data_IF_856898768418
#
_entry.id   IF_856898768418
#
_cell.length_a   1.000
_cell.length_b   1.000
_cell.length_c   1.000
_cell.angle_alpha   90.00
_cell.angle_beta   90.00
_cell.angle_gamma   90.00
#
_symmetry.space_group_name_H-M   'P 1'
#
loop_
_entity.id
_entity.type
_entity.pdbx_description
1 polymer ?
#
# COMPACT_ATOMS: atom_id res chain seq x y z
N UNK A 1 -2.42 71.87 42.11
CA UNK A 1 -1.55 70.79 43.38
C UNK A 1 -1.78 69.43 41.70
N UNK A 2 -0.67 69.81 41.25
CA UNK A 2 0.00 68.18 40.98
C UNK A 2 -0.95 67.07 40.63
N UNK A 3 -1.06 66.24 39.98
CA UNK A 3 -0.01 66.03 38.46
C UNK A 3 -0.37 64.67 37.80
N UNK A 4 -0.80 64.50 36.33
CA UNK A 4 -0.82 63.24 36.06
C UNK A 4 -0.61 62.23 36.79
N UNK A 5 -0.96 60.59 36.25
CA UNK A 5 -0.82 59.53 35.89
C UNK A 5 -1.25 58.59 35.55
N UNK A 6 -0.84 58.96 33.71
CA UNK A 6 -1.05 57.63 32.52
C UNK A 6 -1.03 56.46 33.23
N UNK A 7 -1.52 55.22 33.99
CA UNK A 7 -1.57 53.94 33.64
C UNK A 7 -1.65 53.67 31.97
N UNK A 8 -1.46 53.00 31.16
CA UNK A 8 -0.08 52.30 31.66
C UNK A 8 -0.37 50.89 30.97
N UNK A 9 0.10 50.73 29.37
CA UNK A 9 0.36 49.73 29.14
C UNK A 9 -0.78 49.25 28.16
N UNK A 10 -0.76 49.45 26.91
CA UNK A 10 -1.82 48.91 25.52
C UNK A 10 -1.15 47.54 25.86
N UNK A 11 -1.86 46.24 26.26
CA UNK A 11 -1.28 44.56 25.38
C UNK A 11 -2.06 44.81 24.35
N UNK A 12 -1.30 45.05 23.23
CA UNK A 12 -1.75 44.23 22.07
C UNK A 12 -1.36 42.84 21.81
N UNK A 13 -2.14 42.08 21.88
CA UNK A 13 -2.61 40.80 21.53
C UNK A 13 -1.66 40.30 20.41
N UNK A 14 -0.72 40.69 19.92
CA UNK A 14 -0.39 40.34 18.74
C UNK A 14 -0.62 38.53 18.83
N UNK A 15 -2.08 38.46 18.27
CA UNK A 15 -2.22 36.91 17.62
C UNK A 15 -2.36 36.97 16.33
N UNK A 16 -0.64 37.46 15.43
CA UNK A 16 -0.91 36.50 14.46
C UNK A 16 -0.82 35.11 14.30
N UNK A 17 -2.20 35.02 13.86
CA UNK A 17 -2.80 33.92 13.03
C UNK A 17 -1.98 33.70 12.30
N UNK A 18 -0.45 32.79 12.24
CA UNK A 18 0.17 32.41 11.02
C UNK A 18 -0.80 31.09 10.55
N UNK A 19 -1.47 31.38 9.22
CA UNK A 19 -1.67 30.41 8.68
C UNK A 19 -0.12 30.17 7.70
N UNK A 20 0.05 29.01 8.48
CA UNK A 20 1.22 27.91 7.87
C UNK A 20 0.94 27.58 6.95
N UNK A 21 0.90 28.23 5.88
CA UNK A 21 0.97 27.51 3.90
C UNK A 21 2.03 26.41 4.27
N UNK A 22 2.09 25.50 5.15
CA UNK A 22 2.92 24.13 5.41
C UNK A 22 2.56 23.55 3.64
N UNK A 23 3.52 24.08 2.33
CA UNK A 23 3.26 22.87 1.67
C UNK A 23 4.42 22.31 2.56
N UNK A 24 3.73 21.08 2.73
CA UNK A 24 4.56 20.12 3.27
C UNK A 24 5.25 19.23 2.56
N UNK A 25 6.69 19.46 1.97
CA UNK A 25 7.90 19.19 1.73
C UNK A 25 8.06 17.70 2.40
N UNK A 26 7.25 16.15 2.31
CA UNK A 26 7.62 15.27 2.79
C UNK A 26 7.53 15.09 4.40
N UNK A 27 6.11 15.51 4.59
CA UNK A 27 5.51 14.68 5.81
C UNK A 27 5.78 13.27 5.29
N UNK A 28 6.20 12.40 5.55
CA UNK A 28 6.78 11.04 5.68
C UNK A 28 5.25 10.43 6.03
N UNK A 29 4.60 9.11 4.56
CA UNK A 29 4.01 8.55 5.06
C UNK A 29 4.50 7.83 6.05
N UNK A 30 3.40 6.99 6.75
CA UNK A 30 3.80 6.38 8.18
C UNK A 30 4.20 5.52 6.73
N UNK A 31 5.16 4.22 7.32
CA UNK A 31 6.11 3.44 6.73
C UNK A 31 4.60 2.02 6.92
N UNK A 32 4.45 1.53 5.76
CA UNK A 32 3.35 0.38 5.81
C UNK A 32 4.19 -0.59 6.73
N UNK A 33 3.23 -0.89 7.57
CA UNK A 33 3.65 -1.83 8.91
C UNK A 33 3.32 -3.59 7.93
N UNK A 34 4.21 -4.19 7.65
CA UNK A 34 3.84 -5.61 7.74
C UNK A 34 3.20 -6.38 8.27
N UNK A 35 2.32 -6.78 7.77
CA UNK A 35 0.91 -7.87 9.17
C UNK A 35 1.93 -8.95 9.19
N UNK A 36 1.42 -9.08 10.54
CA UNK A 36 2.54 -10.35 11.54
C UNK A 36 1.72 -11.71 10.44
N UNK A 37 2.79 -12.52 10.00
CA UNK A 37 2.87 -14.03 9.18
C UNK A 37 2.82 -13.42 8.05
N UNK A 38 2.99 -12.13 7.62
CA UNK A 38 3.13 -12.21 5.88
C UNK A 38 4.16 -12.59 5.57
N UNK A 39 4.66 -12.70 4.29
CA UNK A 39 5.59 -13.21 3.43
C UNK A 39 5.73 -11.49 2.22
N UNK A 40 6.69 -11.55 2.42
CA UNK A 40 6.98 -9.99 1.08
C UNK A 40 8.08 -11.12 0.38
N UNK A 41 7.86 -10.63 -0.59
CA UNK A 41 8.64 -11.60 -2.04
C UNK A 41 8.52 -10.20 -3.14
N UNK A 42 10.19 -10.20 -3.68
CA UNK A 42 10.42 -9.43 -4.67
C UNK A 42 10.07 -10.52 -6.19
N UNK A 43 9.26 -10.34 -6.95
CA UNK A 43 8.84 -11.37 -8.30
C UNK A 43 8.53 -11.02 -9.42
N UNK A 44 8.41 -11.20 -10.44
CA UNK A 44 7.91 -10.71 -11.79
C UNK A 44 6.71 -11.86 -12.49
N UNK A 45 6.20 -10.88 -12.61
CA UNK A 45 4.46 -11.57 -12.46
C UNK A 45 4.65 -12.00 -14.69
N UNK A 46 4.31 -13.57 -14.58
CA UNK A 46 4.32 -14.61 -15.70
C UNK A 46 3.16 -14.23 -16.60
N UNK A 47 1.78 -14.15 -16.00
CA UNK A 47 0.56 -14.49 -16.04
C UNK A 47 -0.32 -14.05 -14.93
N UNK A 48 -1.61 -13.48 -15.63
CA UNK A 48 -2.63 -12.76 -14.67
C UNK A 48 -3.64 -13.11 -15.13
N UNK A 49 -5.21 -14.06 -14.73
CA UNK A 49 -6.12 -14.34 -14.74
C UNK A 49 -7.25 -14.00 -14.12
N UNK A 50 -8.18 -13.43 -14.71
CA UNK A 50 -9.31 -13.32 -14.18
C UNK A 50 -9.89 -14.45 -13.82
N UNK A 51 -10.40 -14.84 -12.56
CA UNK A 51 -11.11 -16.06 -11.97
C UNK A 51 -12.97 -15.86 -12.25
N UNK A 52 -13.29 -14.52 -12.60
CA UNK A 52 -14.46 -14.55 -12.45
C UNK A 52 -14.99 -14.57 -11.17
N UNK A 53 -14.30 -14.26 -10.29
CA UNK A 53 -15.16 -13.91 -9.12
C UNK A 53 -15.46 -12.81 -8.43
N UNK A 54 -15.80 -11.94 -7.65
CA UNK A 54 -15.91 -10.84 -7.29
C UNK A 54 -16.47 -10.80 -5.84
N UNK A 55 -15.97 -9.81 -5.01
CA UNK A 55 -16.95 -10.13 -3.79
C UNK A 55 -18.62 -9.51 -3.73
N UNK A 56 -19.15 -10.08 -2.92
CA UNK A 56 -20.55 -9.56 -2.79
C UNK A 56 -20.83 -8.21 -2.83
N UNK A 57 -21.69 -7.11 -3.03
CA UNK A 57 -21.83 -6.36 -3.28
C UNK A 57 -23.41 -5.54 -3.12
N UNK A 58 -24.16 -6.24 -3.05
CA UNK A 58 -25.82 -5.87 -2.88
C UNK A 58 -26.63 -6.28 -4.18
N UNK A 59 -27.36 -6.07 -3.78
CA UNK A 59 -28.62 -6.41 -5.01
C UNK A 59 -28.76 -4.76 -5.97
N UNK A 60 -29.01 -5.34 -6.96
CA UNK A 60 -28.67 -4.16 -8.41
C UNK A 60 -27.39 -3.79 -8.44
N UNK A 61 -26.02 -4.23 -7.61
CA UNK A 61 -24.97 -3.96 -7.40
C UNK A 61 -23.98 -3.99 -9.10
N UNK A 62 -23.47 -3.20 -9.68
CA UNK A 62 -22.37 -3.47 -10.57
C UNK A 62 -20.90 -3.77 -9.52
N UNK A 63 -20.15 -5.40 -9.56
CA UNK A 63 -19.13 -5.09 -9.11
C UNK A 63 -17.77 -4.14 -9.43
N UNK A 64 -17.64 -3.75 -8.46
CA UNK A 64 -16.20 -2.92 -9.18
C UNK A 64 -14.64 -3.33 -9.03
N UNK A 65 -15.26 -4.85 -7.96
CA UNK A 65 -13.31 -5.57 -7.83
C UNK A 65 -13.79 -6.85 -8.30
N UNK A 66 -12.77 -7.49 -8.88
CA UNK A 66 -12.67 -8.47 -9.07
C UNK A 66 -11.33 -9.14 -8.86
N UNK A 67 -11.60 -10.55 -8.56
CA UNK A 67 -10.18 -11.72 -7.92
C UNK A 67 -9.57 -11.67 -8.98
N UNK A 68 -8.53 -11.59 -9.14
CA UNK A 68 -7.29 -12.06 -10.57
C UNK A 68 -6.62 -13.00 -9.79
N UNK A 69 -5.90 -13.89 -10.18
CA UNK A 69 -5.44 -14.72 -10.89
C UNK A 69 -3.68 -14.69 -10.85
N UNK A 70 -2.74 -14.64 -9.97
CA UNK A 70 -1.34 -14.28 -10.52
C UNK A 70 -0.34 -15.37 -10.30
N UNK A 71 0.76 -15.49 -11.48
CA UNK A 71 1.56 -16.41 -11.76
C UNK A 71 3.03 -15.96 -11.65
N UNK A 72 3.98 -16.14 -10.52
CA UNK A 72 5.11 -14.96 -10.83
C UNK A 72 6.30 -16.49 -10.13
N UNK A 73 7.40 -15.58 -10.58
CA UNK A 73 8.94 -16.19 -10.43
C UNK A 73 9.29 -15.47 -9.47
N UNK A 74 9.79 -15.82 -8.53
CA UNK A 74 10.04 -15.23 -7.23
C UNK A 74 12.14 -15.15 -7.36
N UNK A 75 11.74 -13.82 -7.39
CA UNK A 75 13.43 -12.87 -7.41
C UNK A 75 14.12 -12.81 -6.30
N UNK A 76 13.26 -12.49 -5.07
CA UNK A 76 14.18 -13.01 -3.65
C UNK A 76 12.82 -12.82 -2.80
N UNK A 77 13.15 -13.49 -1.99
CA UNK A 77 12.24 -13.19 -0.52
C UNK A 77 12.72 -12.32 0.15
N UNK A 78 11.95 -11.08 0.65
CA UNK A 78 12.61 -9.63 1.42
C UNK A 78 12.24 -10.10 2.34
N UNK A 79 10.90 -10.86 2.96
CA UNK A 79 10.37 -11.42 4.64
C UNK A 79 9.70 -12.58 4.40
N UNK A 80 10.09 -13.10 5.69
CA UNK A 80 9.85 -14.60 5.69
C UNK A 80 10.73 -15.50 5.07
N UNK A 81 10.37 -16.45 4.69
CA UNK A 81 10.93 -18.07 4.13
C UNK A 81 9.94 -18.69 3.16
N UNK A 82 10.37 -18.84 1.77
CA UNK A 82 9.69 -18.90 0.38
C UNK A 82 10.90 -20.61 -0.01
N UNK A 83 10.42 -21.33 -0.33
CA UNK A 83 11.86 -22.02 -1.23
C UNK A 83 11.68 -22.20 -2.83
N UNK A 84 10.29 -21.78 -2.96
CA UNK A 84 9.58 -22.27 -4.51
C UNK A 84 10.43 -20.81 -4.97
N UNK A 85 10.40 -21.50 -6.53
CA UNK A 85 11.15 -20.43 -7.58
C UNK A 85 9.65 -19.71 -8.81
N UNK A 86 8.51 -20.31 -7.87
CA UNK A 86 7.06 -19.72 -8.42
C UNK A 86 6.58 -19.41 -7.18
N UNK A 87 5.30 -18.16 -7.53
CA UNK A 87 4.37 -18.43 -6.78
C UNK A 87 2.87 -17.97 -7.12
N UNK A 88 2.03 -18.31 -6.74
CA UNK A 88 1.08 -17.88 -6.86
C UNK A 88 0.10 -17.57 -5.89
N UNK A 89 -0.62 -16.29 -6.14
CA UNK A 89 -1.32 -15.74 -5.33
C UNK A 89 -2.75 -14.81 -6.06
N UNK A 90 -3.84 -14.53 -5.59
CA UNK A 90 -4.76 -13.44 -5.87
C UNK A 90 -4.65 -12.40 -5.27
N UNK A 91 -5.38 -11.29 -6.25
CA UNK A 91 -4.91 -10.06 -6.09
C UNK A 91 -6.90 -9.39 -5.53
N UNK A 92 -7.43 -8.89 -5.04
CA UNK A 92 -8.67 -7.95 -5.70
C UNK A 92 -8.23 -6.44 -5.75
N UNK A 93 -8.82 -6.27 -6.91
CA UNK A 93 -8.75 -5.18 -8.09
C UNK A 93 -9.94 -4.54 -8.92
N UNK A 94 -9.63 -3.21 -8.99
CA UNK A 94 -10.67 -2.78 -10.26
C UNK A 94 -10.50 -3.45 -11.68
N UNK A 95 -9.57 -3.28 -11.74
CA UNK A 95 -8.72 -3.72 -13.46
C UNK A 95 -7.13 -4.13 -13.05
N UNK A 96 -7.33 -4.90 -14.07
CA UNK A 96 -5.38 -5.51 -14.51
C UNK A 96 -4.41 -4.44 -14.37
N UNK A 97 -3.78 -4.60 -13.98
CA UNK A 97 -2.40 -4.07 -13.69
C UNK A 97 -1.23 -4.45 -15.22
N UNK A 98 -1.20 -2.95 -15.94
CA UNK A 98 0.09 -3.85 -17.07
C UNK A 98 1.04 -4.58 -16.57
N UNK A 99 1.91 -4.91 -17.50
CA UNK A 99 2.84 -5.68 -17.61
C UNK A 99 4.09 -4.88 -16.82
N UNK A 100 3.83 -4.05 -17.08
CA UNK A 100 5.01 -2.93 -16.94
C UNK A 100 4.96 -2.26 -15.41
N UNK A 101 3.80 -2.87 -14.82
CA UNK A 101 3.85 -2.94 -13.24
C UNK A 101 4.03 -3.82 -12.31
N UNK A 102 3.97 -4.65 -12.82
CA UNK A 102 4.40 -6.39 -11.94
C UNK A 102 5.35 -6.87 -12.61
N UNK A 103 6.03 -6.80 -14.09
CA UNK A 103 6.90 -7.13 -13.89
C UNK A 103 8.52 -7.56 -13.41
N UNK A 104 8.44 -7.00 -12.46
CA UNK A 104 9.34 -6.22 -11.25
C UNK A 104 8.09 -5.87 -10.29
N UNK A 105 8.06 -6.26 -9.19
CA UNK A 105 6.91 -5.96 -7.97
C UNK A 105 7.51 -6.54 -6.69
N UNK A 106 7.03 -6.08 -5.71
CA UNK A 106 6.87 -6.41 -4.28
C UNK A 106 5.61 -7.03 -4.27
N UNK A 107 5.58 -8.06 -3.79
CA UNK A 107 4.28 -9.04 -3.01
C UNK A 107 4.05 -8.82 -1.88
N UNK A 108 2.96 -8.38 -1.07
CA UNK A 108 3.14 -8.81 0.34
C UNK A 108 1.67 -9.72 0.43
N UNK A 109 1.96 -11.12 0.56
CA UNK A 109 1.21 -12.36 0.90
C UNK A 109 0.96 -12.68 2.26
N UNK A 110 -0.23 -12.68 2.29
CA UNK A 110 -1.30 -13.32 3.62
C UNK A 110 -2.03 -14.62 2.81
N UNK A 111 -1.96 -15.65 4.52
CA UNK A 111 -2.83 -16.94 3.56
C UNK A 111 -3.65 -16.45 3.30
N UNK A 112 -4.58 -17.12 2.05
CA UNK A 112 -5.95 -16.96 1.84
C UNK A 112 -6.89 -17.49 2.73
N UNK A 113 -7.91 -17.25 3.12
CA UNK A 113 -9.31 -18.40 3.59
C UNK A 113 -9.00 -19.72 2.84
N UNK A 114 -10.04 -20.54 3.71
CA UNK A 114 -10.04 -21.74 2.91
C UNK A 114 -10.79 -21.45 2.46
N UNK A 115 -12.37 -20.84 2.20
CA UNK A 115 -13.67 -20.42 1.06
C UNK A 115 -12.58 -19.65 -0.24
N UNK A 116 -11.66 -18.94 0.28
CA UNK A 116 -10.89 -17.97 -1.11
C UNK A 116 -10.03 -19.31 -1.79
N UNK A 117 -8.99 -19.58 -1.12
CA UNK A 117 -8.47 -20.81 -1.87
C UNK A 117 -8.64 -21.83 -2.18
N UNK A 118 -9.84 -22.62 -1.67
CA UNK A 118 -11.29 -23.58 -2.32
C UNK A 118 -11.71 -22.92 -3.76
N UNK A 119 -12.05 -21.48 -3.90
CA UNK A 119 -12.74 -21.15 -4.67
C UNK A 119 -11.85 -20.60 -6.02
N UNK A 120 -10.28 -20.26 -5.87
CA UNK A 120 -9.25 -19.83 -6.64
C UNK A 120 -8.42 -20.56 -7.27
N UNK A 121 -7.90 -21.32 -6.44
CA UNK A 121 -6.77 -22.87 -6.26
C UNK A 121 -5.56 -21.81 -6.02
N UNK A 122 -6.10 -20.56 -5.25
CA UNK A 122 -4.24 -19.91 -4.57
C UNK A 122 -4.13 -20.14 -3.15
N UNK A 123 -3.09 -20.40 -2.55
CA UNK A 123 -3.04 -20.20 -1.42
C UNK A 123 -3.03 -19.32 -0.55
N UNK A 124 -2.49 -17.98 -1.44
CA UNK A 124 -2.09 -16.77 -1.06
C UNK A 124 -2.50 -15.20 -1.48
N UNK A 125 -2.98 -14.18 -0.44
CA UNK A 125 -3.79 -13.14 -1.13
C UNK A 125 -2.67 -12.18 -1.09
N UNK A 126 -2.57 -11.48 -2.82
CA UNK A 126 -1.89 -10.46 -2.12
C UNK A 126 -2.64 -9.00 -1.34
N UNK A 127 -2.25 -8.42 -0.31
CA UNK A 127 -2.51 -7.46 0.40
C UNK A 127 -2.29 -6.46 -0.36
N UNK A 128 -0.68 -6.25 -1.02
CA UNK A 128 -0.20 -5.12 -1.63
C UNK A 128 0.31 -5.29 -2.92
N UNK A 129 0.55 -5.04 -3.98
CA UNK A 129 1.20 -5.16 -5.07
C UNK A 129 2.07 -3.69 -5.15
N UNK A 130 3.34 -3.87 -4.52
CA UNK A 130 4.11 -2.38 -4.76
C UNK A 130 5.08 -2.56 -6.34
N UNK A 131 5.26 -1.59 -6.56
CA UNK A 131 6.19 -1.43 -8.24
C UNK A 131 7.43 -0.11 -7.76
N UNK A 132 8.56 -0.08 -7.77
CA UNK A 132 9.82 0.61 -7.90
C UNK A 132 9.31 1.44 -8.72
N UNK A 133 8.35 1.28 -9.90
CA UNK A 133 7.82 2.35 -10.60
C UNK A 133 7.15 3.68 -9.99
N UNK A 134 6.50 3.65 -8.91
CA UNK A 134 5.52 4.06 -8.38
C UNK A 134 6.46 5.33 -7.15
N UNK A 135 6.68 6.27 -6.88
CA UNK A 135 7.17 6.90 -6.47
C UNK A 135 7.15 6.83 -4.26
N UNK A 136 5.64 6.46 -4.46
CA UNK A 136 5.47 6.00 -2.95
C UNK A 136 5.61 4.57 -2.81
N UNK A 137 5.39 3.66 -3.55
CA UNK A 137 6.14 2.30 -3.28
C UNK A 137 7.56 2.19 -3.30
N UNK A 138 8.40 3.01 -3.86
CA UNK A 138 9.78 3.07 -3.58
C UNK A 138 10.34 3.11 -2.34
N UNK A 139 9.51 3.89 -1.06
CA UNK A 139 9.86 4.67 -0.10
C UNK A 139 9.34 3.69 0.71
N UNK A 140 8.38 2.39 0.48
CA UNK A 140 8.23 1.96 1.51
C UNK A 140 9.09 0.58 1.06
N UNK A 141 9.79 -0.17 -0.28
CA UNK A 141 10.46 -0.80 -0.57
C UNK A 141 12.01 -0.75 0.17
N UNK A 142 12.24 0.30 0.18
CA UNK A 142 13.19 0.93 0.48
C UNK A 142 13.28 0.99 2.17
N UNK A 143 12.05 1.10 2.86
CA UNK A 143 12.47 0.94 4.14
C UNK A 143 12.54 -0.47 4.38
N UNK A 144 12.35 -1.56 3.78
CA UNK A 144 12.21 -2.76 3.75
C UNK A 144 13.84 -3.28 3.46
N UNK A 145 15.15 -2.56 2.81
CA UNK A 145 15.92 -3.06 2.42
C UNK A 145 16.33 -3.74 1.12
N UNK A 146 15.02 -3.17 0.53
CA UNK A 146 15.36 -3.69 -1.19
C UNK A 146 15.24 -3.13 -2.25
N UNK A 147 15.39 -1.56 -1.67
CA UNK A 147 15.22 -0.52 -2.76
C UNK A 147 16.27 -0.08 -2.77
N UNK A 148 17.15 0.02 -4.74
CA UNK A 148 18.26 0.93 -5.12
C UNK A 148 18.19 2.56 -4.82
#
# INVERSE_FOLDING_TARGET
MRLLTLNGASLLLGLASACSTGIGDGAGQPAYAIPSGALVLKVSVKRVESTGLHPGCGEGCIPFHHWYRYDAEVERVVVGTWDGSRVQFVHLQHGEYIPAVTDDCHVVLVKASPELEAATGASHVAERILSPRFKLDRQVIRAWGDGS
#
